data_IF_948050821947
#
_entry.id   IF_948050821947
#
_cell.length_a   1.000
_cell.length_b   1.000
_cell.length_c   1.000
_cell.angle_alpha   90.00
_cell.angle_beta   90.00
_cell.angle_gamma   90.00
#
_symmetry.space_group_name_H-M   'P 1'
#
loop_
_entity.id
_entity.type
_entity.pdbx_description
1 polymer ?
#
# COMPACT_ATOMS: atom_id res chain seq x y z
N UNK A 1 63.50 -49.95 30.21
CA UNK A 1 62.59 -51.23 29.98
C UNK A 1 60.69 -50.04 30.05
N UNK A 2 60.16 -50.51 28.41
CA UNK A 2 58.89 -49.36 28.62
C UNK A 2 57.81 -49.50 29.65
N UNK A 3 57.02 -48.75 29.50
CA UNK A 3 55.61 -48.01 29.13
C UNK A 3 54.56 -48.38 29.93
N UNK A 4 53.63 -48.25 30.21
CA UNK A 4 52.47 -46.99 28.93
C UNK A 4 51.62 -46.09 29.49
N UNK A 5 51.15 -44.93 29.48
CA UNK A 5 49.96 -44.05 29.53
C UNK A 5 48.68 -45.03 29.71
N UNK A 6 48.11 -43.91 30.26
CA UNK A 6 46.14 -44.26 30.64
C UNK A 6 45.58 -43.41 31.10
N UNK A 7 45.70 -41.79 30.88
CA UNK A 7 44.58 -40.73 31.26
C UNK A 7 43.31 -40.87 30.23
N UNK A 8 41.60 -41.30 31.02
CA UNK A 8 41.24 -40.85 30.68
C UNK A 8 39.59 -40.03 30.96
N UNK A 9 40.18 -38.49 30.38
CA UNK A 9 38.89 -38.21 30.34
C UNK A 9 38.91 -36.92 28.73
N UNK A 10 38.21 -35.75 28.19
CA UNK A 10 36.66 -36.27 28.54
C UNK A 10 35.92 -36.06 27.15
N UNK A 11 35.44 -36.79 27.21
CA UNK A 11 34.27 -37.39 25.78
C UNK A 11 32.96 -36.89 25.69
N UNK A 12 31.85 -36.63 27.22
CA UNK A 12 31.09 -37.18 27.00
C UNK A 12 30.45 -35.25 27.13
N UNK A 13 31.06 -34.32 28.07
CA UNK A 13 30.74 -32.88 28.09
C UNK A 13 30.31 -32.52 26.97
N UNK A 14 30.83 -32.75 25.78
CA UNK A 14 31.30 -32.01 24.29
C UNK A 14 29.77 -32.36 23.51
N UNK A 15 29.43 -33.33 23.58
CA UNK A 15 27.95 -33.83 22.98
C UNK A 15 26.61 -33.28 23.72
N UNK A 16 26.72 -32.55 24.90
CA UNK A 16 25.40 -31.85 25.80
C UNK A 16 25.39 -30.72 25.09
N UNK A 17 26.51 -29.67 24.83
CA UNK A 17 26.72 -28.49 24.43
C UNK A 17 26.03 -28.69 23.07
N UNK A 18 26.42 -29.14 21.90
CA UNK A 18 25.88 -29.15 20.92
C UNK A 18 24.75 -29.39 20.21
N UNK A 19 24.25 -30.48 21.57
CA UNK A 19 23.10 -30.46 21.64
C UNK A 19 21.86 -28.84 21.94
N UNK A 20 22.07 -28.52 23.00
CA UNK A 20 22.45 -27.43 22.93
C UNK A 20 21.88 -26.18 22.00
N UNK A 21 22.71 -26.30 21.65
CA UNK A 21 22.93 -25.12 20.10
C UNK A 21 21.69 -25.35 18.86
N UNK A 22 22.27 -26.54 18.89
CA UNK A 22 20.81 -27.05 17.56
C UNK A 22 19.25 -26.53 17.98
N UNK A 23 18.62 -26.48 19.61
CA UNK A 23 17.45 -26.26 19.70
C UNK A 23 17.35 -24.62 19.41
N UNK A 24 18.23 -23.85 19.64
CA UNK A 24 18.39 -22.34 19.02
C UNK A 24 17.90 -21.57 17.53
N UNK A 25 18.57 -22.82 16.54
CA UNK A 25 18.72 -22.14 15.54
C UNK A 25 17.80 -23.05 14.57
N UNK A 26 16.44 -23.69 15.11
CA UNK A 26 15.20 -23.77 14.23
C UNK A 26 14.53 -21.98 13.83
N UNK A 27 14.67 -21.75 12.73
CA UNK A 27 14.29 -20.43 11.87
C UNK A 27 12.74 -21.07 12.47
N UNK A 28 12.29 -19.55 13.08
CA UNK A 28 10.88 -19.45 13.47
C UNK A 28 10.19 -19.07 11.87
N UNK A 29 10.39 -19.16 11.30
CA UNK A 29 9.47 -18.70 10.08
C UNK A 29 9.14 -20.26 9.22
N UNK A 30 9.76 -21.06 9.32
CA UNK A 30 9.26 -22.41 8.88
C UNK A 30 7.81 -22.71 9.88
N UNK A 31 7.89 -22.41 11.03
CA UNK A 31 6.68 -22.80 11.87
C UNK A 31 5.07 -21.74 11.66
N UNK A 32 5.83 -20.20 11.15
CA UNK A 32 4.98 -19.48 10.36
C UNK A 32 4.38 -19.83 8.99
N UNK A 33 5.02 -20.23 7.98
CA UNK A 33 4.97 -20.36 7.05
C UNK A 33 3.55 -21.98 7.05
N UNK A 34 4.03 -22.39 7.85
CA UNK A 34 2.97 -24.20 8.22
C UNK A 34 1.75 -23.63 8.63
N UNK A 35 1.73 -22.34 9.77
CA UNK A 35 0.58 -21.96 10.18
C UNK A 35 -0.42 -21.34 9.30
N UNK A 36 0.27 -20.29 8.67
CA UNK A 36 -0.01 -20.03 7.14
C UNK A 36 -1.01 -21.02 6.44
N UNK A 37 -0.21 -21.87 5.68
CA UNK A 37 -0.86 -22.84 4.69
C UNK A 37 -1.77 -23.50 5.50
N UNK A 38 -1.63 -24.06 7.00
CA UNK A 38 -3.15 -24.91 7.66
C UNK A 38 -4.17 -23.88 7.39
N UNK A 39 -4.23 -22.95 7.51
CA UNK A 39 -4.97 -21.82 7.83
C UNK A 39 -5.80 -21.90 6.23
N UNK A 40 -4.96 -21.54 5.36
CA UNK A 40 -5.38 -20.77 4.23
C UNK A 40 -5.96 -22.58 3.75
N UNK A 41 -5.85 -24.10 3.90
CA UNK A 41 -6.25 -25.02 3.80
C UNK A 41 -7.37 -25.29 4.33
N UNK A 42 -7.74 -25.03 5.24
CA UNK A 42 -8.94 -25.12 6.55
C UNK A 42 -10.02 -24.23 5.74
N UNK A 43 -9.46 -22.98 5.39
CA UNK A 43 -10.39 -22.17 4.65
C UNK A 43 -10.68 -21.86 3.50
N UNK A 44 -10.42 -22.91 2.86
CA UNK A 44 -10.62 -23.40 1.09
C UNK A 44 -10.60 -25.22 1.35
N UNK A 45 -11.81 -25.76 1.82
CA UNK A 45 -12.04 -27.31 1.76
C UNK A 45 -11.77 -27.63 0.46
N UNK A 46 -10.85 -28.76 0.18
CA UNK A 46 -10.64 -29.73 -0.59
C UNK A 46 -9.33 -28.70 -1.83
N UNK A 47 -8.84 -27.77 -1.29
CA UNK A 47 -7.43 -26.68 -2.11
C UNK A 47 -6.16 -27.06 -1.36
N UNK A 48 -5.12 -27.46 -1.70
CA UNK A 48 -4.13 -27.00 -0.62
C UNK A 48 -3.42 -25.44 -1.19
N UNK A 49 -2.70 -25.55 -0.05
CA UNK A 49 -1.78 -23.44 0.67
C UNK A 49 0.00 -23.97 0.49
N UNK A 50 0.48 -23.28 -0.07
CA UNK A 50 1.48 -22.93 -0.31
C UNK A 50 2.02 -21.61 0.02
N UNK A 51 2.79 -21.28 1.22
CA UNK A 51 3.53 -19.78 0.99
C UNK A 51 4.72 -19.88 0.20
N UNK A 52 4.25 -19.61 -0.94
CA UNK A 52 6.13 -18.79 -2.05
C UNK A 52 6.74 -18.03 -1.69
N UNK A 53 6.63 -17.37 -0.68
CA UNK A 53 7.05 -16.30 -0.31
C UNK A 53 6.96 -15.79 1.20
N UNK A 54 7.75 -15.67 2.28
CA UNK A 54 7.75 -15.03 3.62
C UNK A 54 8.82 -13.88 3.57
N UNK A 55 8.54 -12.73 3.54
CA UNK A 55 9.21 -11.76 3.86
C UNK A 55 9.12 -10.76 4.72
N UNK A 56 10.68 -10.93 5.56
CA UNK A 56 10.01 -8.97 6.62
C UNK A 56 10.13 -8.07 6.08
N UNK A 57 9.15 -7.49 6.84
CA UNK A 57 9.07 -5.81 6.32
C UNK A 57 8.03 -5.55 7.39
N UNK A 58 8.49 -4.36 8.53
CA UNK A 58 8.21 -3.16 8.92
C UNK A 58 7.56 -3.71 10.38
N UNK A 59 8.40 -5.25 10.89
CA UNK A 59 8.04 -6.25 11.64
C UNK A 59 6.89 -6.80 11.92
N UNK A 60 6.16 -7.43 10.54
CA UNK A 60 5.88 -8.67 10.22
C UNK A 60 6.15 -9.00 8.80
N UNK A 61 5.75 -10.54 9.01
CA UNK A 61 6.14 -11.35 7.76
C UNK A 61 4.95 -10.95 6.66
N UNK A 62 5.18 -10.53 5.46
CA UNK A 62 4.99 -10.66 4.32
C UNK A 62 4.59 -11.96 4.09
N UNK A 63 3.60 -12.55 4.15
CA UNK A 63 3.45 -14.10 3.40
C UNK A 63 2.72 -14.11 1.57
N UNK A 64 3.38 -14.90 0.80
CA UNK A 64 2.69 -14.89 -0.45
C UNK A 64 2.04 -16.36 -0.56
N UNK A 65 0.84 -16.55 -0.97
CA UNK A 65 0.24 -17.63 -0.65
C UNK A 65 -0.46 -18.36 -1.86
N UNK A 66 0.19 -19.38 -2.18
CA UNK A 66 -0.62 -19.52 -3.50
C UNK A 66 -1.68 -20.72 -2.70
N UNK A 67 -2.63 -20.89 -2.97
CA UNK A 67 -4.30 -21.56 -3.49
C UNK A 67 -3.99 -22.40 -4.28
N UNK A 68 -4.43 -23.83 -4.30
CA UNK A 68 -4.51 -24.46 -5.48
C UNK A 68 -5.93 -25.67 -5.28
N UNK A 69 -6.98 -25.18 -5.79
CA UNK A 69 -8.28 -26.16 -5.69
C UNK A 69 -9.13 -26.48 -6.88
N UNK A 70 -10.35 -27.08 -6.83
CA UNK A 70 -10.89 -27.39 -7.89
C UNK A 70 -11.59 -26.32 -9.30
N UNK A 71 -10.88 -24.97 -8.37
CA UNK A 71 -11.79 -24.18 -9.29
C UNK A 71 -10.67 -23.41 -10.05
N UNK A 72 -9.32 -23.74 -9.79
CA UNK A 72 -7.94 -23.20 -10.51
C UNK A 72 -6.91 -22.80 -9.38
N UNK A 73 -5.39 -22.31 -9.53
CA UNK A 73 -4.79 -21.86 -8.90
C UNK A 73 -4.94 -20.02 -8.88
N UNK A 74 -5.33 -19.95 -7.45
CA UNK A 74 -5.48 -18.15 -6.70
C UNK A 74 -4.23 -17.81 -5.93
N UNK A 75 -3.85 -16.65 -6.00
CA UNK A 75 -2.77 -16.05 -5.17
C UNK A 75 -3.29 -15.10 -4.14
N UNK A 76 -2.62 -15.14 -2.82
CA UNK A 76 -2.96 -14.46 -1.81
C UNK A 76 -1.62 -13.80 -0.75
N UNK A 77 -1.78 -12.41 -0.21
CA UNK A 77 -0.91 -11.83 0.44
C UNK A 77 -1.31 -11.65 1.79
N UNK A 78 -0.94 -12.15 2.51
CA UNK A 78 -1.78 -11.96 4.03
C UNK A 78 -0.15 -11.47 5.19
N UNK A 79 -0.36 -10.55 5.77
CA UNK A 79 0.09 -10.13 7.00
C UNK A 79 0.62 -10.63 8.30
N UNK A 80 1.70 -11.26 8.79
CA UNK A 80 1.79 -12.00 10.12
C UNK A 80 2.29 -11.74 10.79
N UNK A 81 1.88 -11.52 12.10
CA UNK A 81 2.99 -11.51 13.47
C UNK A 81 4.04 -12.24 13.73
N UNK A 82 5.46 -12.26 13.90
CA UNK A 82 6.80 -12.44 14.11
C UNK A 82 6.41 -14.50 14.76
N UNK A 83 5.44 -13.92 15.67
CA UNK A 83 4.85 -15.50 16.71
C UNK A 83 3.76 -16.19 15.46
N UNK A 84 3.44 -15.51 14.52
CA UNK A 84 2.33 -16.45 13.97
C UNK A 84 0.79 -16.43 14.40
N UNK A 85 0.83 -15.45 15.34
CA UNK A 85 -0.39 -15.73 16.36
C UNK A 85 -1.67 -14.77 15.95
N UNK A 86 -1.55 -13.93 14.82
CA UNK A 86 -2.29 -12.64 14.18
C UNK A 86 -1.64 -13.13 12.33
N UNK A 87 -2.72 -13.17 11.86
CA UNK A 87 -2.51 -12.81 10.28
C UNK A 87 -3.49 -11.56 9.73
N UNK A 88 -3.48 -10.47 9.07
CA UNK A 88 -4.78 -9.64 8.45
C UNK A 88 -4.19 -9.83 7.31
N UNK A 89 -5.05 -9.24 6.04
CA UNK A 89 -5.15 -9.00 4.80
C UNK A 89 -5.51 -7.63 4.24
N UNK A 90 -5.20 -6.84 5.14
CA UNK A 90 -4.97 -5.08 5.43
C UNK A 90 -4.49 -4.65 6.27
N UNK A 91 -2.94 -4.53 5.89
CA UNK A 91 -2.00 -3.73 7.11
C UNK A 91 -2.23 -2.25 6.24
N UNK A 92 -2.23 -1.23 7.44
CA UNK A 92 -1.80 0.16 6.99
C UNK A 92 -0.74 0.64 8.02
N UNK A 93 0.28 0.82 6.89
CA UNK A 93 1.94 1.26 7.15
C UNK A 93 1.72 2.42 7.62
N UNK A 94 1.59 3.42 8.94
CA UNK A 94 1.43 4.59 9.37
C UNK A 94 2.45 5.64 8.70
N UNK A 95 3.54 4.55 8.66
CA UNK A 95 4.87 5.97 8.05
C UNK A 95 4.72 5.85 6.40
N UNK A 96 4.53 4.93 5.73
CA UNK A 96 4.08 5.31 4.01
C UNK A 96 2.76 6.08 4.21
N UNK A 97 1.73 5.85 4.97
CA UNK A 97 0.37 6.36 4.95
C UNK A 97 0.66 7.96 4.98
N UNK A 98 1.63 8.29 6.45
CA UNK A 98 1.80 9.81 6.20
C UNK A 98 2.73 10.41 5.30
N UNK A 99 3.38 9.36 4.79
CA UNK A 99 4.16 9.78 3.30
C UNK A 99 3.32 10.14 2.56
N UNK A 100 2.62 9.67 1.78
CA UNK A 100 2.02 9.16 0.78
C UNK A 100 0.95 10.47 0.90
N UNK A 101 0.18 10.89 2.32
CA UNK A 101 -0.30 11.97 2.46
C UNK A 101 -0.39 13.14 2.15
N UNK A 102 1.31 13.12 2.64
CA UNK A 102 2.17 14.38 2.70
C UNK A 102 2.51 14.68 1.61
N UNK A 103 2.94 13.96 0.53
CA UNK A 103 3.61 14.40 -0.79
C UNK A 103 2.04 14.63 -1.76
N UNK A 104 0.77 14.41 -1.15
CA UNK A 104 -0.59 15.00 -1.93
C UNK A 104 -1.03 16.40 -1.88
N UNK A 105 -0.05 16.75 -0.07
CA UNK A 105 -0.47 17.35 0.50
C UNK A 105 0.41 18.86 -0.25
N UNK A 106 1.93 18.46 0.05
CA UNK A 106 2.44 19.13 -0.69
C UNK A 106 2.38 19.40 -2.11
N UNK A 107 2.06 18.56 -2.98
CA UNK A 107 1.53 18.48 -4.01
C UNK A 107 0.65 19.34 -4.35
N UNK A 108 -0.63 19.57 -3.45
CA UNK A 108 -1.88 20.08 -4.05
C UNK A 108 -1.71 21.95 -2.78
N UNK A 109 -0.91 21.50 -1.98
CA UNK A 109 -0.75 22.95 -2.17
C UNK A 109 0.24 23.93 -2.53
N UNK A 110 1.17 23.26 -3.56
CA UNK A 110 2.01 24.22 -4.52
C UNK A 110 1.21 24.11 -5.41
N UNK A 111 0.36 23.22 -6.44
CA UNK A 111 -1.11 24.00 -7.24
C UNK A 111 -1.69 25.38 -6.88
N UNK A 112 -2.10 25.18 -5.95
CA UNK A 112 -2.81 26.22 -4.84
C UNK A 112 -1.84 27.46 -4.94
N UNK A 113 -0.49 27.62 -4.29
CA UNK A 113 -0.02 28.46 -4.10
C UNK A 113 0.52 29.26 -5.75
N UNK A 114 0.47 28.13 -6.73
CA UNK A 114 0.88 28.73 -8.09
C UNK A 114 -0.28 29.03 -8.83
N UNK A 115 -1.60 29.52 -8.23
CA UNK A 115 -2.92 29.96 -8.96
C UNK A 115 -3.81 28.82 -9.02
N UNK A 116 -3.47 27.82 -9.61
CA UNK A 116 -4.62 26.42 -10.19
C UNK A 116 -5.78 26.34 -9.29
N UNK A 117 -6.56 25.98 -10.19
CA UNK A 117 -8.04 25.90 -9.68
C UNK A 117 -8.96 25.36 -10.46
N UNK A 118 -9.57 24.67 -10.10
CA UNK A 118 -10.35 23.56 -10.63
C UNK A 118 -12.33 23.52 -10.32
N UNK A 119 -12.75 24.61 -11.50
CA UNK A 119 -13.86 24.60 -11.42
C UNK A 119 -14.82 23.18 -12.06
N UNK A 120 -16.00 22.99 -11.11
CA UNK A 120 -16.76 21.70 -11.64
C UNK A 120 -17.84 21.77 -10.62
N UNK A 121 -19.02 20.66 -11.14
CA UNK A 121 -20.24 20.54 -10.48
C UNK A 121 -20.09 19.33 -9.36
N UNK A 122 -20.62 19.37 -8.17
CA UNK A 122 -20.55 18.09 -7.50
C UNK A 122 -21.89 17.01 -7.55
N UNK A 123 -23.00 17.75 -8.56
CA UNK A 123 -24.01 16.91 -9.32
C UNK A 123 -23.86 15.48 -9.92
N UNK A 124 -23.20 14.41 -8.98
CA UNK A 124 -22.73 13.10 -9.81
C UNK A 124 -24.14 12.44 -10.58
N UNK A 125 -24.93 13.23 -10.49
CA UNK A 125 -26.46 12.58 -11.43
C UNK A 125 -26.29 12.86 -12.74
N UNK A 126 -24.91 13.69 -13.10
CA UNK A 126 -24.77 14.70 -14.15
C UNK A 126 -23.28 14.19 -14.90
N UNK A 127 -22.82 13.75 -15.91
CA UNK A 127 -21.39 13.46 -16.47
C UNK A 127 -20.74 14.36 -16.23
N UNK A 128 -21.02 15.49 -15.61
CA UNK A 128 -19.97 16.60 -15.54
C UNK A 128 -19.75 16.31 -14.59
N UNK A 129 -20.53 16.27 -12.99
CA UNK A 129 -20.30 15.87 -11.74
C UNK A 129 -19.27 14.44 -11.84
N UNK A 130 -19.92 13.50 -12.35
CA UNK A 130 -18.70 12.21 -12.48
C UNK A 130 -17.20 12.23 -12.96
N UNK A 131 -17.40 13.42 -13.68
CA UNK A 131 -15.84 13.61 -14.11
C UNK A 131 -15.54 14.63 -13.51
N UNK A 132 -15.88 16.09 -12.65
CA UNK A 132 -15.78 16.58 -11.29
C UNK A 132 -15.30 15.67 -9.86
N UNK A 133 -15.81 14.54 -9.84
CA UNK A 133 -15.54 13.31 -8.76
C UNK A 133 -14.09 12.95 -9.14
N UNK A 134 -14.24 12.22 -10.71
CA UNK A 134 -12.97 11.50 -10.97
C UNK A 134 -11.64 12.40 -11.26
N UNK A 135 -11.63 13.75 -11.13
CA UNK A 135 -10.61 14.75 -10.97
C UNK A 135 -10.52 14.98 -9.61
N UNK A 136 -11.25 15.09 -8.09
CA UNK A 136 -10.60 15.32 -7.12
C UNK A 136 -10.49 14.04 -6.24
N UNK A 137 -10.88 12.61 -6.99
CA UNK A 137 -10.31 11.46 -6.55
C UNK A 137 -9.07 11.53 -7.00
N UNK A 138 -9.01 11.96 -7.83
CA UNK A 138 -7.35 11.75 -8.69
C UNK A 138 -6.46 12.85 -7.53
N UNK A 139 -6.56 13.73 -6.86
CA UNK A 139 -5.89 14.60 -6.13
C UNK A 139 -6.12 14.14 -5.11
N UNK A 140 -6.77 13.60 -4.44
CA UNK A 140 -7.30 12.63 -3.04
C UNK A 140 -7.52 13.56 -1.83
N UNK A 141 -7.87 13.37 -1.12
CA UNK A 141 -8.28 14.30 0.84
C UNK A 141 -8.23 15.81 0.50
N UNK A 142 -7.02 16.42 -0.25
CA UNK A 142 -6.72 18.01 -0.04
C UNK A 142 -6.69 18.48 -1.15
N UNK A 143 -7.95 17.71 -2.43
CA UNK A 143 -7.95 18.68 -3.97
C UNK A 143 -9.30 19.57 -3.53
N UNK A 144 -10.19 19.78 -2.59
CA UNK A 144 -11.28 20.79 -1.87
C UNK A 144 -10.51 22.25 -1.79
N UNK A 145 -9.11 21.93 -1.71
CA UNK A 145 -8.52 23.56 -1.60
C UNK A 145 -7.85 24.06 -3.08
N UNK A 146 -8.04 23.13 -3.76
CA UNK A 146 -8.38 24.06 -5.47
C UNK A 146 -9.26 23.94 -6.11
N UNK A 147 -10.77 22.97 -5.48
CA UNK A 147 -12.02 22.77 -6.21
C UNK A 147 -12.44 24.35 -6.37
N UNK A 148 -13.31 24.82 -7.03
CA UNK A 148 -14.54 25.58 -7.08
C UNK A 148 -15.64 25.37 -7.46
N UNK A 149 -16.73 25.39 -6.98
CA UNK A 149 -17.92 24.67 -7.39
C UNK A 149 -18.76 25.52 -8.13
N UNK A 150 -19.40 25.29 -9.27
CA UNK A 150 -20.31 25.74 -10.36
C UNK A 150 -21.95 25.19 -9.97
N UNK A 151 -21.68 24.65 -8.73
CA UNK A 151 -23.46 24.42 -8.50
C UNK A 151 -24.38 25.61 -8.36
N UNK A 152 -25.64 25.79 -8.96
CA UNK A 152 -26.62 26.41 -8.22
C UNK A 152 -26.29 28.13 -8.77
N UNK A 153 -26.42 28.58 -7.84
CA UNK A 153 -25.94 30.18 -7.58
C UNK A 153 -24.83 30.38 -7.86
N UNK A 154 -23.70 29.52 -7.89
CA UNK A 154 -22.18 29.79 -8.22
C UNK A 154 -21.83 29.80 -9.73
N UNK A 155 -23.08 29.45 -10.36
CA UNK A 155 -22.71 29.30 -12.01
C UNK A 155 -22.75 30.20 -12.79
N UNK A 156 -23.12 31.50 -12.11
CA UNK A 156 -22.88 32.64 -12.97
C UNK A 156 -21.29 33.00 -12.77
N UNK A 157 -21.08 32.59 -11.82
CA UNK A 157 -19.34 33.23 -11.53
C UNK A 157 -18.61 32.23 -12.68
N UNK A 158 -18.67 31.15 -12.70
CA UNK A 158 -17.65 30.11 -13.59
C UNK A 158 -18.14 30.41 -14.99
N UNK A 159 -19.69 30.95 -15.25
CA UNK A 159 -19.94 31.26 -16.32
C UNK A 159 -19.02 32.13 -16.91
N UNK A 160 -18.84 33.57 -16.26
CA UNK A 160 -18.10 34.54 -16.41
C UNK A 160 -16.63 34.72 -16.25
N UNK A 161 -15.86 33.91 -15.49
CA UNK A 161 -14.47 32.80 -15.06
C UNK A 161 -14.69 32.69 -16.57
N UNK A 162 -14.98 32.17 -17.83
CA UNK A 162 -15.08 31.51 -19.02
C UNK A 162 -15.27 30.11 -18.85
N UNK A 163 -15.56 29.28 -17.85
CA UNK A 163 -15.84 28.15 -17.91
C UNK A 163 -16.65 27.78 -18.48
N UNK A 164 -17.21 27.12 -19.82
CA UNK A 164 -18.06 26.68 -20.23
C UNK A 164 -18.20 24.53 -20.55
N UNK A 165 -17.51 24.08 -19.79
CA UNK A 165 -17.46 22.58 -19.39
C UNK A 165 -17.10 22.30 -18.21
N UNK A 166 -17.17 21.27 -17.52
CA UNK A 166 -16.67 20.85 -16.04
C UNK A 166 -16.55 19.62 -16.13
N UNK A 167 -15.42 18.92 -15.33
CA UNK A 167 -14.60 20.36 -14.66
C UNK A 167 -13.51 20.77 -15.76
N UNK A 168 -12.98 22.32 -15.53
CA UNK A 168 -11.98 22.78 -16.04
C UNK A 168 -10.86 23.03 -15.00
N UNK A 169 -9.57 23.20 -15.31
CA UNK A 169 -8.77 23.58 -14.34
C UNK A 169 -8.16 24.52 -14.93
N UNK A 170 -8.30 25.89 -14.08
CA UNK A 170 -8.20 27.02 -14.44
C UNK A 170 -6.50 27.15 -14.18
N UNK A 171 -5.36 27.63 -14.92
CA UNK A 171 -3.70 27.88 -14.38
C UNK A 171 -3.52 28.64 -15.84
N UNK A 172 -2.60 30.34 -14.85
CA UNK A 172 -2.56 31.57 -15.55
C UNK A 172 -3.28 32.24 -16.62
N UNK A 173 -4.56 32.42 -16.20
CA UNK A 173 -5.77 32.97 -17.19
C UNK A 173 -6.28 31.67 -18.05
N UNK A 174 -5.81 30.27 -18.31
CA UNK A 174 -6.02 29.53 -19.38
C UNK A 174 -6.86 28.59 -18.64
N UNK A 175 -8.00 28.06 -19.33
CA UNK A 175 -8.72 27.10 -18.92
C UNK A 175 -8.26 25.77 -20.11
N UNK A 176 -8.38 24.61 -19.38
CA UNK A 176 -8.44 23.36 -19.81
C UNK A 176 -9.29 22.23 -19.25
N UNK A 177 -10.21 21.78 -20.12
CA UNK A 177 -11.36 21.49 -19.97
C UNK A 177 -11.18 19.76 -19.62
N UNK A 178 -11.61 18.76 -19.00
CA UNK A 178 -11.54 17.85 -18.81
C UNK A 178 -11.32 17.12 -17.53
N UNK A 179 -10.92 15.76 -17.54
CA UNK A 179 -10.10 15.34 -16.19
C UNK A 179 -8.95 15.48 -16.19
N UNK A 180 -7.72 15.48 -15.78
CA UNK A 180 -6.00 15.93 -15.83
C UNK A 180 -5.90 14.78 -15.04
N UNK A 181 -4.82 14.34 -15.56
CA UNK A 181 -3.83 13.37 -14.85
C UNK A 181 -2.75 14.26 -13.68
N UNK A 182 -2.03 13.67 -12.91
CA UNK A 182 -1.27 14.10 -12.06
C UNK A 182 -0.24 14.84 -13.04
N UNK A 183 0.35 13.85 -13.86
CA UNK A 183 1.50 14.25 -14.62
C UNK A 183 1.17 15.72 -16.09
N UNK A 184 -0.13 15.56 -15.94
CA UNK A 184 -0.51 16.76 -16.54
C UNK A 184 -0.21 18.43 -16.00
N UNK A 185 -0.88 18.01 -14.24
CA UNK A 185 -0.95 18.69 -13.99
C UNK A 185 0.51 19.40 -13.29
N UNK A 186 1.25 18.41 -12.57
CA UNK A 186 2.46 18.74 -12.57
C UNK A 186 3.98 19.28 -14.03
N UNK A 187 3.03 18.91 -15.11
CA UNK A 187 3.82 19.85 -16.05
C UNK A 187 3.37 20.91 -16.63
N UNK A 188 2.11 21.38 -15.96
CA UNK A 188 1.48 22.75 -15.93
C UNK A 188 2.05 23.57 -15.54
N UNK A 189 2.03 23.10 -13.89
CA UNK A 189 2.41 24.06 -12.74
C UNK A 189 4.23 24.15 -12.24
N UNK A 190 4.98 23.05 -12.78
CA UNK A 190 6.17 22.88 -12.25
C UNK A 190 6.27 22.34 -11.11
N UNK A 191 5.09 21.62 -10.15
CA UNK A 191 4.73 20.98 -8.67
C UNK A 191 5.15 19.65 -9.61
N UNK A 192 6.14 19.20 -8.66
CA UNK A 192 6.21 18.16 -8.37
C UNK A 192 5.72 17.54 -7.28
N UNK A 193 5.01 16.02 -7.81
CA UNK A 193 4.36 14.92 -6.83
C UNK A 193 6.15 14.52 -6.47
N UNK A 194 6.26 14.35 -4.94
CA UNK A 194 7.52 13.65 -4.78
C UNK A 194 7.37 12.17 -4.65
#
# INVERSE_FOLDING_TARGET
>A
MASRFGVKQPVIIIILSLLAVAVWAFPRNASVADNVNALYELSNPGSTAEVISLTEDSGLYKAVVKVTGPSGTSFAEAWVTKDGRYLTQSVIFVQDSIRQIETGKNFVDCLHANGLRIYGVTNQSTQAGVATLMQLNTLGVYAPKIFVSCDGDLLPNCLTAGITQAPTTVYNNTGYPGVLTISQLANLTSCKQG
#
